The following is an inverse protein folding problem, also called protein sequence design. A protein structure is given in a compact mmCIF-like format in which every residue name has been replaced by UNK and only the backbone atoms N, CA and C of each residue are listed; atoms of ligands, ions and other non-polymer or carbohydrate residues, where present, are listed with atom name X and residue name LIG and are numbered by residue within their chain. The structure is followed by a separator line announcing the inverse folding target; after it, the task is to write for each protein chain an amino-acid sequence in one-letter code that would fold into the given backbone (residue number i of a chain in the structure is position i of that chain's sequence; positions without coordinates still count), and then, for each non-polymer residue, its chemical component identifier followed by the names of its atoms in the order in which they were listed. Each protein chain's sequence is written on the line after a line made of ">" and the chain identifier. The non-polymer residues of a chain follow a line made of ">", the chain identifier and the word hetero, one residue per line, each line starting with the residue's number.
data_IF_206553539089
#
_entry.id   IF_206553539089
#
_cell.length_a   1.000
_cell.length_b   1.000
_cell.length_c   1.000
_cell.angle_alpha   90.00
_cell.angle_beta   90.00
_cell.angle_gamma   90.00
#
_symmetry.space_group_name_H-M   'P 1'
#
loop_
_entity.id
_entity.type
_entity.pdbx_description
1 polymer ?
#
# COMPACT_ATOMS: atom_id res chain seq x y z
N UNK A 1 -9.27 -12.25 -19.94
CA UNK A 1 -8.22 -12.40 -18.64
C UNK A 1 -7.35 -12.26 -18.00
N UNK A 2 -6.94 -11.81 -17.25
CA UNK A 2 -5.76 -11.82 -16.02
C UNK A 2 -4.39 -12.31 -16.94
N UNK A 3 -3.68 -12.07 -16.83
CA UNK A 3 -2.45 -12.08 -17.17
C UNK A 3 -1.59 -12.42 -16.31
N UNK A 4 -0.66 -13.54 -16.67
CA UNK A 4 0.36 -14.18 -15.75
C UNK A 4 1.54 -12.86 -15.28
N UNK A 5 1.25 -12.46 -14.73
CA UNK A 5 2.28 -10.57 -14.33
C UNK A 5 1.91 -10.38 -12.54
N UNK A 6 3.33 -10.78 -11.83
CA UNK A 6 2.96 -9.75 -10.55
C UNK A 6 3.74 -8.65 -10.40
N UNK A 7 2.70 -7.79 -10.22
CA UNK A 7 3.17 -6.42 -9.73
C UNK A 7 3.52 -6.40 -8.28
N UNK A 8 4.36 -5.43 -8.14
CA UNK A 8 5.07 -4.77 -7.09
C UNK A 8 5.45 -4.03 -6.58
N UNK A 9 5.34 -2.65 -5.52
CA UNK A 9 6.17 -1.52 -5.80
C UNK A 9 7.27 -1.81 -4.64
N UNK A 10 8.36 -1.14 -4.85
CA UNK A 10 9.71 -1.14 -4.53
C UNK A 10 10.78 0.34 -4.78
N UNK A 11 9.91 1.53 -4.41
CA UNK A 11 10.66 2.49 -4.38
C UNK A 11 11.04 3.66 -3.30
N UNK A 12 12.11 4.13 -3.47
CA UNK A 12 13.31 4.89 -2.57
C UNK A 12 14.36 3.72 -2.49
N UNK A 13 15.40 3.83 -1.87
CA UNK A 13 16.81 3.34 -1.49
C UNK A 13 16.82 2.41 -0.53
N UNK A 14 15.84 2.24 0.18
CA UNK A 14 16.31 1.13 1.03
C UNK A 14 16.03 0.07 1.05
N UNK A 15 17.01 -0.84 1.04
CA UNK A 15 17.26 -2.20 1.09
C UNK A 15 16.18 -3.08 1.87
N UNK A 16 15.59 -4.36 0.81
CA UNK A 16 14.50 -4.91 1.18
C UNK A 16 14.93 -6.03 2.37
N UNK A 17 13.94 -5.33 3.60
CA UNK A 17 14.22 -6.59 4.71
C UNK A 17 13.82 -8.41 4.13
N UNK A 18 14.23 -9.17 5.27
CA UNK A 18 14.18 -10.03 5.27
C UNK A 18 13.23 -10.68 4.69
N UNK A 19 11.90 -10.39 5.48
CA UNK A 19 10.46 -10.44 5.48
C UNK A 19 9.87 -10.50 4.08
N UNK A 20 9.96 -9.21 3.38
CA UNK A 20 9.75 -9.26 1.91
C UNK A 20 10.56 -9.61 1.28
N UNK A 21 11.52 -10.29 1.06
CA UNK A 21 12.39 -11.42 0.19
C UNK A 21 12.25 -12.53 0.66
N UNK A 22 11.70 -13.15 1.92
CA UNK A 22 10.79 -14.29 2.09
C UNK A 22 9.39 -14.26 1.49
N UNK A 23 8.75 -13.26 1.02
CA UNK A 23 7.27 -13.02 0.32
C UNK A 23 7.78 -13.26 -1.01
N UNK A 24 8.45 -12.20 -1.45
CA UNK A 24 9.05 -12.49 -2.97
C UNK A 24 9.43 -14.02 -3.22
N UNK A 25 10.28 -14.83 -2.49
CA UNK A 25 10.06 -15.91 -2.78
C UNK A 25 9.10 -17.24 -2.74
N UNK A 26 8.55 -16.89 -1.89
CA UNK A 26 6.99 -17.42 -1.78
C UNK A 26 6.28 -17.44 -3.21
N UNK A 27 6.23 -16.43 -3.62
CA UNK A 27 5.56 -15.36 -5.28
C UNK A 27 6.23 -16.80 -6.13
N UNK A 28 7.90 -16.82 -6.57
CA UNK A 28 8.86 -17.61 -7.41
C UNK A 28 8.36 -19.08 -7.23
N UNK A 29 8.21 -19.44 -5.83
CA UNK A 29 7.79 -21.01 -5.69
C UNK A 29 6.50 -21.37 -6.20
N UNK A 30 5.33 -20.48 -6.12
CA UNK A 30 4.40 -20.77 -6.38
C UNK A 30 3.09 -20.58 -7.64
N UNK A 31 4.06 -19.67 -8.30
CA UNK A 31 3.60 -18.50 -9.59
C UNK A 31 5.20 -18.89 -10.21
N UNK A 32 5.43 -20.19 -11.08
CA UNK A 32 7.02 -19.99 -11.45
C UNK A 32 6.97 -19.87 -12.70
N UNK A 33 5.72 -19.38 -13.75
CA UNK A 33 5.18 -19.13 -14.40
C UNK A 33 5.15 -18.11 -15.18
N UNK A 34 4.88 -16.85 -13.63
CA UNK A 34 4.79 -15.25 -13.75
C UNK A 34 5.60 -14.41 -14.10
N UNK A 35 5.38 -13.58 -14.74
CA UNK A 35 6.53 -12.29 -14.51
C UNK A 35 6.50 -11.68 -13.84
N UNK A 36 7.40 -11.38 -12.89
CA UNK A 36 7.60 -10.67 -11.64
C UNK A 36 8.02 -9.21 -12.24
N UNK A 37 7.43 -8.40 -11.83
CA UNK A 37 7.74 -6.92 -12.31
C UNK A 37 7.56 -5.99 -10.95
N UNK A 38 9.07 -5.49 -10.53
CA UNK A 38 9.05 -4.86 -9.84
C UNK A 38 8.67 -3.64 -10.23
N UNK A 39 8.01 -2.01 -9.54
CA UNK A 39 7.87 -0.66 -9.96
C UNK A 39 8.62 -0.06 -9.08
N UNK A 40 10.10 -0.01 -9.57
CA UNK A 40 11.21 0.84 -8.66
C UNK A 40 10.85 2.23 -9.42
N UNK A 41 12.07 2.77 -8.88
CA UNK A 41 12.51 4.28 -8.82
C UNK A 41 12.44 4.60 -10.83
N UNK A 42 13.48 3.85 -11.11
CA UNK A 42 13.40 4.46 -12.55
C UNK A 42 12.32 3.76 -13.78
N UNK A 43 11.32 2.59 -13.18
CA UNK A 43 10.18 2.75 -13.71
C UNK A 43 9.11 3.88 -13.46
N UNK A 44 9.17 4.23 -12.00
CA UNK A 44 7.84 5.24 -11.25
C UNK A 44 8.65 6.73 -12.17
N UNK A 45 9.67 6.93 -12.21
CA UNK A 45 10.22 8.10 -12.93
C UNK A 45 9.51 8.82 -14.17
N UNK A 46 9.14 7.36 -14.75
CA UNK A 46 8.03 7.12 -15.91
C UNK A 46 6.53 7.75 -16.02
N UNK A 47 6.16 7.51 -14.98
CA UNK A 47 4.63 7.48 -14.76
C UNK A 47 4.54 9.13 -14.15
N UNK A 48 3.54 10.12 -14.69
CA UNK A 48 3.40 11.27 -14.72
C UNK A 48 1.79 11.08 -13.69
N UNK A 49 1.91 11.41 -11.96
CA UNK A 49 1.14 11.42 -11.42
C UNK A 49 0.92 12.74 -10.08
N UNK A 50 0.31 13.60 -10.11
CA UNK A 50 1.33 14.54 -9.21
C UNK A 50 0.66 13.96 -7.82
N UNK A 51 -0.22 13.32 -6.98
CA UNK A 51 -0.54 12.67 -5.91
C UNK A 51 0.58 12.11 -5.71
N UNK A 52 0.74 11.41 -6.60
CA UNK A 52 2.30 10.05 -6.34
C UNK A 52 3.42 10.51 -6.33
N UNK A 53 3.82 11.56 -7.10
CA UNK A 53 5.02 12.55 -7.05
C UNK A 53 5.01 13.39 -5.87
N UNK A 54 4.23 13.70 -4.93
CA UNK A 54 4.13 14.28 -3.91
C UNK A 54 4.15 13.61 -3.05
N UNK A 55 3.74 12.68 -2.92
CA UNK A 55 4.29 11.46 -2.18
C UNK A 55 5.34 10.44 -1.98
N UNK A 56 5.94 10.79 -2.99
CA UNK A 56 7.77 10.44 -3.04
C UNK A 56 8.53 11.30 -2.52
N UNK A 57 8.25 13.02 -3.14
CA UNK A 57 9.25 13.35 -2.39
C UNK A 57 8.78 14.06 -1.20
N UNK A 58 7.78 13.19 -0.60
CA UNK A 58 7.51 13.64 1.22
C UNK A 58 7.91 12.18 1.51
N UNK A 59 8.58 11.40 1.46
CA UNK A 59 9.01 9.72 1.56
C UNK A 59 8.20 8.98 2.27
N UNK A 60 6.80 9.17 1.33
CA UNK A 60 5.34 8.46 1.86
C UNK A 60 4.99 6.70 1.26
N UNK A 61 6.08 6.57 0.48
CA UNK A 61 5.89 5.20 -0.11
C UNK A 61 5.03 4.55 -0.26
N UNK A 62 4.41 3.84 1.17
CA UNK A 62 3.16 3.10 0.73
C UNK A 62 2.18 3.89 -0.13
N UNK A 63 1.93 5.57 -0.31
CA UNK A 63 0.86 6.31 -0.96
C UNK A 63 1.72 6.50 -2.52
N UNK A 64 2.94 6.54 -2.33
CA UNK A 64 3.28 6.18 -3.69
C UNK A 64 2.50 4.65 -4.27
N UNK A 65 2.75 3.82 -3.80
CA UNK A 65 2.26 2.58 -4.13
C UNK A 65 0.84 2.16 -4.54
N UNK A 66 -0.10 3.21 -3.44
CA UNK A 66 -1.41 3.31 -3.63
C UNK A 66 -1.60 3.61 -5.35
N UNK A 67 -1.17 4.39 -5.74
CA UNK A 67 -1.42 4.49 -7.18
C UNK A 67 -0.75 4.16 -8.03
N UNK A 68 0.46 3.39 -8.24
CA UNK A 68 1.11 2.57 -9.03
C UNK A 68 0.49 0.90 -8.76
N UNK A 69 -0.04 0.29 -7.95
CA UNK A 69 -1.02 -0.64 -8.23
C UNK A 69 -1.87 -0.35 -9.25
N UNK A 70 -2.86 0.42 -8.87
CA UNK A 70 -4.12 1.11 -10.18
C UNK A 70 -3.27 1.23 -11.30
N UNK A 71 -2.28 1.81 -11.52
CA UNK A 71 -1.36 2.36 -12.71
C UNK A 71 -0.94 0.72 -13.53
N UNK A 72 -0.26 0.12 -12.85
CA UNK A 72 -0.01 -1.25 -13.08
C UNK A 72 -1.37 -2.22 -13.68
N UNK A 73 -1.91 -2.48 -12.86
CA UNK A 73 -2.86 -3.44 -12.99
C UNK A 73 -3.93 -2.81 -14.45
N UNK A 74 -4.21 -1.35 -14.45
CA UNK A 74 -5.04 -0.95 -15.50
C UNK A 74 -4.05 -0.87 -16.67
N UNK A 75 -2.59 -0.73 -16.95
CA UNK A 75 -2.20 -0.57 -18.23
C UNK A 75 -1.77 -2.08 -18.44
N UNK A 76 -1.30 -2.94 -17.07
CA UNK A 76 -0.49 -4.64 -18.28
C UNK A 76 -1.45 -5.26 -17.35
N UNK A 77 -2.76 -5.11 -16.62
CA UNK A 77 -3.71 -6.24 -16.22
C UNK A 77 -2.80 -7.11 -14.44
N UNK A 78 -2.82 -8.01 -14.43
CA UNK A 78 -2.43 -9.09 -13.88
C UNK A 78 -2.08 -9.05 -12.21
N UNK A 79 -1.71 -9.62 -11.39
CA UNK A 79 -2.12 -9.63 -9.99
C UNK A 79 -1.22 -8.56 -9.47
N UNK A 80 -1.37 -7.86 -8.29
CA UNK A 80 -0.73 -7.00 -7.52
C UNK A 80 -0.65 -7.43 -6.26
N UNK A 81 0.43 -7.88 -5.96
CA UNK A 81 0.88 -8.05 -4.48
C UNK A 81 1.20 -6.82 -3.80
N UNK A 82 1.25 -6.71 -2.48
CA UNK A 82 1.99 -6.29 -1.52
C UNK A 82 3.37 -6.55 -1.07
N UNK A 83 4.18 -6.13 -0.73
CA UNK A 83 5.12 -6.80 -0.58
C UNK A 83 5.66 -7.37 0.61
N UNK A 84 4.60 -7.52 1.55
CA UNK A 84 4.43 -7.87 3.20
C UNK A 84 3.12 -9.23 2.75
N UNK A 85 2.89 -9.71 1.55
CA UNK A 85 1.68 -10.58 0.99
C UNK A 85 2.80 -12.22 0.52
N UNK A 86 2.49 -13.16 1.41
CA UNK A 86 3.35 -14.56 1.20
C UNK A 86 2.18 -15.46 0.79
N UNK A 87 2.68 -15.33 -0.88
CA UNK A 87 2.12 -16.35 -1.38
C UNK A 87 1.72 -17.99 -0.80
N UNK A 88 0.82 -18.48 -0.96
CA UNK A 88 0.99 -19.73 -0.27
C UNK A 88 0.48 -21.08 -1.01
N UNK A 89 -0.30 -20.45 -2.49
CA UNK A 89 -0.81 -21.65 -3.19
C UNK A 89 -0.88 -20.70 -4.74
N UNK A 90 -1.31 -21.63 -5.52
CA UNK A 90 -0.99 -20.69 -7.31
C UNK A 90 -2.18 -20.19 -7.52
N UNK A 91 -2.42 -19.18 -8.36
CA UNK A 91 -3.12 -18.52 -8.36
C UNK A 91 -3.68 -18.41 -9.84
N UNK A 92 -3.85 -19.25 -10.96
CA UNK A 92 -4.45 -19.69 -11.99
C UNK A 92 -5.63 -19.98 -12.33
N UNK A 93 -5.98 -20.60 -11.38
CA UNK A 93 -7.68 -20.82 -10.98
C UNK A 93 -8.38 -19.17 -10.54
N UNK A 94 -7.78 -18.00 -10.40
CA UNK A 94 -8.74 -16.59 -10.65
C UNK A 94 -8.22 -16.06 -12.08
N UNK A 95 -7.24 -16.16 -12.79
CA UNK A 95 -6.90 -15.90 -13.90
C UNK A 95 -7.97 -15.37 -15.00
N UNK A 96 -9.17 -16.62 -15.12
CA UNK A 96 -10.26 -16.47 -16.18
C UNK A 96 -11.38 -15.57 -15.39
N UNK A 97 -11.34 -14.96 -14.77
CA UNK A 97 -11.70 -13.40 -13.92
C UNK A 97 -11.29 -12.06 -15.27
N UNK A 98 -12.21 -10.88 -14.43
CA UNK A 98 -11.69 -9.98 -14.97
C UNK A 98 -11.43 -9.08 -14.32
N UNK A 99 -11.53 -9.41 -12.64
CA UNK A 99 -11.20 -8.81 -11.39
C UNK A 99 -11.52 -9.59 -10.37
N UNK A 100 -10.71 -10.08 -9.51
CA UNK A 100 -10.68 -10.55 -8.38
C UNK A 100 -9.63 -9.96 -7.33
N UNK A 101 -10.58 -9.71 -5.95
CA UNK A 101 -9.45 -9.79 -4.62
C UNK A 101 -10.29 -10.20 -3.56
N UNK A 102 -10.10 -10.17 -2.23
CA UNK A 102 -10.69 -10.45 -1.26
C UNK A 102 -10.47 -9.78 -0.03
N UNK A 103 -12.11 -10.32 0.95
CA UNK A 103 -12.00 -9.22 2.67
C UNK A 103 -10.47 -8.90 2.93
N UNK A 104 -10.25 -7.67 3.14
CA UNK A 104 -9.68 -7.66 4.22
C UNK A 104 -9.73 -7.93 5.59
N UNK A 105 -9.51 -8.42 6.22
CA UNK A 105 -9.51 -8.75 8.09
C UNK A 105 -8.29 -8.41 8.64
N UNK A 106 -8.37 -7.40 9.20
CA UNK A 106 -7.26 -7.17 10.25
C UNK A 106 -7.97 -7.26 11.69
N UNK A 107 -7.52 -7.88 12.60
CA UNK A 107 -7.84 -8.71 13.82
C UNK A 107 -9.38 -8.31 13.82
N UNK A 108 -10.38 -9.14 13.67
CA UNK A 108 -11.34 -8.79 13.32
C UNK A 108 -12.35 -7.80 12.72
N UNK A 109 -11.40 -6.07 12.52
CA UNK A 109 -11.97 -5.38 11.52
C UNK A 109 -11.91 -5.45 10.20
N UNK A 110 -13.41 -5.59 9.43
CA UNK A 110 -13.22 -6.06 8.08
C UNK A 110 -13.47 -5.05 7.47
N UNK A 111 -12.97 -5.13 6.50
CA UNK A 111 -13.27 -3.34 5.16
C UNK A 111 -13.24 -4.61 3.55
N UNK A 112 -14.08 -3.89 2.86
CA UNK A 112 -15.09 -5.04 1.61
C UNK A 112 -13.99 -5.52 0.91
N UNK A 113 -13.00 -5.22 0.75
CA UNK A 113 -11.25 -5.86 0.20
C UNK A 113 -10.31 -5.20 0.46
N UNK A 114 -9.21 -6.19 0.30
CA UNK A 114 -7.49 -6.25 0.65
C UNK A 114 -7.44 -5.40 -0.41
N UNK A 115 -6.45 -4.65 -0.35
CA UNK A 115 -5.53 -3.88 -1.23
C UNK A 115 -4.10 -4.53 -1.79
N UNK A 116 -4.36 -5.02 -0.90
CA UNK A 116 -2.41 -5.96 -0.96
C UNK A 116 -2.48 -7.34 -1.55
N UNK A 117 -3.59 -7.67 -2.69
CA UNK A 117 -3.52 -8.59 -3.38
C UNK A 117 -5.18 -8.37 -4.08
N UNK A 118 -5.06 -7.68 -5.49
CA UNK A 118 -5.46 -7.42 -6.53
C UNK A 118 -5.56 -8.35 -7.88
N UNK A 119 -6.08 -9.02 -8.50
CA UNK A 119 -6.37 -9.11 -9.83
C UNK A 119 -6.88 -8.41 -10.83
N UNK A 120 -6.30 -8.48 -11.96
CA UNK A 120 -7.39 -7.53 -12.97
C UNK A 120 -6.94 -7.94 -14.68
N UNK A 121 -7.67 -7.90 -15.03
CA UNK A 121 -7.39 -7.43 -17.04
C UNK A 121 -7.15 -6.26 -17.32
N UNK A 122 -6.42 -5.87 -18.43
CA UNK A 122 -6.15 -5.02 -18.32
C UNK A 122 -7.40 -3.87 -18.76
N UNK A 123 -7.18 -2.94 -18.97
CA UNK A 123 -8.54 -1.82 -19.00
C UNK A 123 -9.43 -2.27 -18.19
N UNK A 124 -9.41 -2.88 -17.12
CA UNK A 124 -10.63 -3.03 -16.12
C UNK A 124 -11.49 -2.41 -15.56
N UNK A 125 -12.47 -1.71 -15.56
CA UNK A 125 -13.21 -1.01 -15.12
C UNK A 125 -13.66 -0.40 -13.69
N UNK A 126 -13.20 -1.34 -12.92
CA UNK A 126 -13.15 -1.53 -11.41
C UNK A 126 -12.05 -0.28 -10.90
N UNK A 127 -10.61 -1.14 -11.80
CA UNK A 127 -9.30 -0.52 -11.79
C UNK A 127 -9.50 1.09 -12.39
N UNK A 128 -10.08 1.35 -13.21
CA UNK A 128 -10.33 2.24 -14.03
C UNK A 128 -11.16 3.31 -13.26
N UNK A 129 -12.01 3.36 -12.23
CA UNK A 129 -12.54 4.31 -11.52
C UNK A 129 -12.01 4.40 -10.54
N UNK A 130 -11.09 3.30 -10.05
CA UNK A 130 -10.30 3.83 -8.43
C UNK A 130 -8.89 4.62 -8.65
N UNK A 131 -8.83 4.33 -10.37
CA UNK A 131 -7.52 5.11 -10.37
C UNK A 131 -7.47 6.47 -11.16
N UNK A 132 -9.09 6.67 -11.41
CA UNK A 132 -9.52 7.81 -11.68
C UNK A 132 -9.65 9.06 -10.90
N UNK A 133 -9.78 8.33 -9.46
CA UNK A 133 -9.58 9.02 -8.60
C UNK A 133 -8.41 10.08 -8.29
N UNK A 134 -7.42 9.83 -8.20
CA UNK A 134 -5.58 10.12 -8.24
C UNK A 134 -5.65 10.99 -9.44
N UNK A 135 -6.11 10.96 -10.71
CA UNK A 135 -6.40 12.16 -12.01
C UNK A 135 -6.22 13.61 -11.10
N UNK A 136 -6.97 13.78 -10.01
CA UNK A 136 -6.73 15.24 -9.97
C UNK A 136 -6.65 15.09 -8.40
N UNK A 137 -6.38 14.09 -7.67
CA UNK A 137 -5.75 14.20 -6.46
C UNK A 137 -4.49 14.61 -5.90
N UNK A 138 -4.40 15.40 -5.06
CA UNK A 138 -3.43 16.28 -4.18
C UNK A 138 -2.87 15.61 -3.33
N UNK A 139 -1.39 15.06 -3.08
CA UNK A 139 -1.33 14.73 -1.99
C UNK A 139 -0.61 15.31 -0.77
N UNK A 140 -0.16 16.68 -1.15
CA UNK A 140 -0.07 17.99 -0.28
C UNK A 140 -0.86 19.29 -1.04
N UNK A 141 -2.41 18.76 0.59
CA UNK A 141 -3.14 19.97 0.64
C UNK A 141 -3.27 21.08 1.38
N UNK A 142 -4.05 22.19 1.35
CA UNK A 142 -4.03 22.87 2.20
C UNK A 142 -4.20 22.68 3.67
N UNK A 143 -4.56 21.17 3.85
CA UNK A 143 -4.68 20.88 5.76
C UNK A 143 -3.41 20.41 5.74
N UNK A 144 -2.32 19.65 4.94
CA UNK A 144 -1.36 19.22 5.48
C UNK A 144 -1.65 18.07 4.12
N UNK A 145 -0.48 17.11 4.66
CA UNK A 145 -0.42 15.68 3.56
C UNK A 145 -1.90 14.55 3.38
N UNK A 146 -2.36 14.45 2.59
CA UNK A 146 -2.76 13.18 2.33
C UNK A 146 -2.93 12.06 3.15
N UNK A 147 -3.25 11.37 4.29
CA UNK A 147 -2.43 10.52 5.30
C UNK A 147 -3.81 9.96 4.76
N UNK A 148 -5.21 10.00 4.22
CA UNK A 148 -6.00 8.78 4.06
C UNK A 148 -5.74 7.46 3.65
N UNK A 149 -5.76 6.15 3.93
CA UNK A 149 -5.21 5.05 3.82
C UNK A 149 -6.13 4.91 2.47
N UNK A 150 -5.70 4.00 1.49
CA UNK A 150 -6.25 3.52 0.20
C UNK A 150 -7.34 2.77 0.63
N UNK A 151 -7.41 1.99 1.59
CA UNK A 151 -8.57 1.07 2.31
C UNK A 151 -9.76 1.94 2.87
N UNK A 152 -9.54 2.68 3.11
CA UNK A 152 -11.05 3.79 2.87
C UNK A 152 -11.22 4.19 2.02
N UNK A 153 -10.82 4.96 0.58
CA UNK A 153 -11.12 5.32 -0.75
C UNK A 153 -11.37 4.29 -1.37
N UNK A 154 -11.16 2.98 -1.36
CA UNK A 154 -11.99 1.89 -1.76
C UNK A 154 -13.16 1.40 -1.55
N UNK A 155 -12.94 1.20 0.10
CA UNK A 155 -14.47 0.95 0.82
C UNK A 155 -15.53 1.70 0.20
N UNK A 156 -15.02 3.20 -0.02
CA UNK A 156 -16.29 3.94 -0.38
C UNK A 156 -16.79 3.44 -1.89
N UNK A 157 -15.68 3.45 -3.06
CA UNK A 157 -16.07 3.28 -4.06
C UNK A 157 -17.07 1.82 -4.16
N UNK A 158 -16.78 0.62 -3.26
CA UNK A 158 -17.23 -0.24 -3.47
C UNK A 158 -18.67 0.08 -2.51
N UNK A 159 -18.85 0.74 -1.74
CA UNK A 159 -20.07 1.20 -1.16
C UNK A 159 -21.14 1.85 -2.20
N UNK A 160 -20.27 3.06 -2.98
CA UNK A 160 -21.06 3.73 -3.87
C UNK A 160 -21.40 2.89 -5.11
N UNK A 161 -20.41 2.70 -5.91
CA UNK A 161 -20.23 1.14 -6.68
C UNK A 161 -21.47 0.36 -6.65
N UNK A 162 -21.59 -0.38 -5.70
CA UNK A 162 -21.77 -2.23 -5.75
C UNK A 162 -22.54 -1.85 -4.58
N UNK A 163 -23.22 -1.27 -3.58
CA UNK A 163 -23.76 -1.13 -2.32
C UNK A 163 -23.12 -2.28 -1.12
N UNK A 164 -21.76 -1.90 -1.02
CA UNK A 164 -21.23 -2.98 -0.06
C UNK A 164 -21.33 -1.98 1.06
N UNK A 165 -21.84 -2.26 2.06
CA UNK A 165 -22.17 -1.71 3.22
C UNK A 165 -21.42 -2.80 4.55
N UNK A 166 -20.89 -2.47 5.49
CA UNK A 166 -20.97 -2.66 6.71
C UNK A 166 -22.34 -3.41 7.66
N UNK A 167 -22.57 -4.44 8.09
CA UNK A 167 -21.30 -5.45 8.81
C UNK A 167 -20.72 -6.04 7.14
N UNK A 168 -19.99 -6.55 6.95
CA UNK A 168 -19.38 -7.26 5.84
C UNK A 168 -19.27 -8.89 6.27
N UNK A 169 -19.50 -9.61 5.44
CA UNK A 169 -19.42 -10.95 5.33
C UNK A 169 -18.15 -11.29 4.92
N UNK A 170 -17.18 -11.42 5.14
CA UNK A 170 -15.73 -11.87 5.13
C UNK A 170 -15.46 -13.35 4.96
N UNK A 171 -16.80 -14.29 5.25
CA UNK A 171 -16.77 -15.80 5.08
C UNK A 171 -17.33 -16.27 3.54
N UNK A 172 -17.92 -15.30 2.92
CA UNK A 172 -18.79 -15.64 1.55
C UNK A 172 -18.33 -14.69 0.69
N UNK A 173 -18.18 -14.99 -0.44
CA UNK A 173 -17.83 -14.48 -2.03
C UNK A 173 -18.97 -13.20 -2.11
N UNK A 174 -18.67 -12.53 -2.42
CA UNK A 174 -19.63 -11.40 -3.09
C UNK A 174 -19.29 -11.38 -5.01
N UNK A 175 -20.50 -11.36 -5.51
CA UNK A 175 -20.00 -10.90 -7.04
C UNK A 175 -20.43 -9.47 -7.21
N UNK A 176 -19.21 -8.80 -7.83
CA UNK A 176 -19.69 -8.12 -8.51
C UNK A 176 -20.47 -7.86 -10.10
N UNK A 177 -19.98 -8.56 -10.88
CA UNK A 177 -20.67 -9.17 -11.93
C UNK A 177 -20.09 -10.85 -12.32
N UNK A 178 -20.77 -10.61 -13.45
CA UNK A 178 -20.20 -12.42 -14.00
C UNK A 178 -18.37 -13.03 -13.65
N UNK A 179 -17.84 -11.72 -13.67
CA UNK A 179 -16.25 -12.15 -14.08
C UNK A 179 -15.43 -11.32 -13.10
N UNK A 180 -16.50 -10.88 -12.09
CA UNK A 180 -15.53 -9.97 -11.17
C UNK A 180 -16.15 -10.06 -9.48
N UNK A 181 -15.41 -10.95 -8.68
CA UNK A 181 -15.65 -11.70 -7.76
C UNK A 181 -14.53 -11.04 -6.62
N UNK A 182 -15.36 -10.83 -5.11
CA UNK A 182 -14.98 -10.48 -3.93
C UNK A 182 -14.52 -11.83 -3.18
N UNK A 183 -13.62 -12.11 -3.00
CA UNK A 183 -13.27 -13.45 -2.37
C UNK A 183 -13.50 -13.50 -0.42
N UNK A 184 -13.58 -14.87 0.22
CA UNK A 184 -13.66 -14.76 1.86
C UNK A 184 -12.36 -14.11 2.18
N UNK A 185 -11.98 -13.73 3.52
CA UNK A 185 -11.01 -13.12 3.94
C UNK A 185 -9.61 -14.37 3.92
N UNK A 186 -9.91 -15.46 4.02
CA UNK A 186 -8.99 -16.49 4.01
C UNK A 186 -8.27 -16.97 2.81
N UNK A 187 -8.84 -16.50 1.54
CA UNK A 187 -8.18 -16.73 0.40
C UNK A 187 -6.71 -15.76 0.64
N UNK A 188 -6.86 -14.67 0.67
CA UNK A 188 -6.53 -13.53 0.06
C UNK A 188 -5.48 -12.65 1.23
N UNK A 189 -6.15 -13.25 2.36
CA UNK A 189 -5.61 -12.03 3.92
C UNK A 189 -5.21 -12.75 4.89
N UNK A 190 -6.01 -13.50 5.72
CA UNK A 190 -5.96 -14.13 6.91
C UNK A 190 -6.37 -15.48 6.85
N UNK A 191 -5.79 -16.74 6.86
CA UNK A 191 -5.40 -18.27 6.84
C UNK A 191 -6.28 -18.60 8.07
N UNK A 192 -7.58 -19.27 7.76
CA UNK A 192 -8.70 -20.13 8.53
C UNK A 192 -8.14 -21.77 8.49
N UNK A 193 -8.07 -22.20 9.60
CA UNK A 193 -8.11 -23.50 9.60
C UNK A 193 -8.43 -24.65 8.67
N UNK A 194 -7.99 -25.70 8.46
CA UNK A 194 -8.50 -26.13 7.33
C UNK A 194 -9.58 -25.76 5.69
N UNK A 195 -8.75 -24.38 5.68
CA UNK A 195 -9.28 -23.72 4.15
C UNK A 195 -8.15 -23.73 3.65
N UNK A 196 -9.12 -23.82 2.23
CA UNK A 196 -7.66 -23.30 1.34
C UNK A 196 -7.37 -21.72 1.13
N UNK A 197 -6.10 -21.57 1.22
CA UNK A 197 -5.23 -20.07 1.25
C UNK A 197 -4.45 -20.60 0.26
N UNK A 198 -4.68 -18.87 -0.47
CA UNK A 198 -3.78 -18.55 -1.60
C UNK A 198 -2.74 -17.71 -1.59
N UNK A 199 -3.02 -16.24 -0.78
CA UNK A 199 -2.23 -15.50 0.22
C UNK A 199 -2.62 -15.26 1.19
N UNK A 200 -1.23 -14.66 2.28
CA UNK A 200 -1.63 -14.28 3.86
C UNK A 200 -0.90 -12.70 3.42
N UNK A 201 -1.92 -11.47 3.92
CA UNK A 201 -1.34 -10.54 4.18
C UNK A 201 -0.70 -10.49 5.64
N UNK A 202 0.61 -10.30 5.49
CA UNK A 202 1.41 -10.19 7.10
C UNK A 202 1.62 -8.97 8.30
N UNK A 203 0.80 -8.17 7.87
CA UNK A 203 0.48 -6.87 7.75
C UNK A 203 1.52 -6.27 8.71
N UNK A 204 2.72 -6.25 7.84
CA UNK A 204 4.33 -5.39 8.73
C UNK A 204 4.05 -4.32 8.98
N UNK A 205 3.37 -3.22 8.26
CA UNK A 205 3.10 -2.21 8.61
C UNK A 205 4.48 -1.10 8.43
N UNK A 206 4.89 -1.12 7.51
CA UNK A 206 6.27 -1.36 7.08
C UNK A 206 5.95 0.82 7.15
N UNK A 207 5.22 1.60 6.88
CA UNK A 207 4.61 2.58 6.52
C UNK A 207 4.28 3.51 7.55
N UNK A 208 4.32 2.80 8.95
CA UNK A 208 3.90 3.38 10.11
C UNK A 208 5.02 3.78 10.90
N UNK A 209 4.94 5.03 11.66
CA UNK A 209 6.18 5.89 11.90
C UNK A 209 7.44 4.91 12.57
N UNK A 210 8.26 5.09 12.25
CA UNK A 210 9.17 4.55 13.41
C UNK A 210 9.97 5.38 14.68
N UNK A 211 9.30 6.01 15.03
CA UNK A 211 9.51 7.36 15.51
C UNK A 211 8.27 8.29 15.56
N UNK A 212 7.52 8.70 17.08
CA UNK A 212 6.64 9.57 17.72
C UNK A 212 7.36 10.97 17.15
N UNK A 213 6.90 11.82 16.84
CA UNK A 213 7.39 13.80 16.61
C UNK A 213 6.26 14.06 17.54
N UNK A 214 6.65 15.37 18.12
CA UNK A 214 5.99 16.52 18.71
C UNK A 214 6.71 17.51 18.45
N UNK A 215 6.41 18.19 17.87
CA UNK A 215 6.63 20.04 18.32
C UNK A 215 6.79 20.66 19.15
N UNK A 216 8.08 21.00 19.76
CA UNK A 216 7.97 21.87 20.77
C UNK A 216 8.28 23.10 21.37
N UNK A 217 9.12 23.98 19.86
CA UNK A 217 8.93 24.98 19.84
C UNK A 217 9.34 25.27 18.34
N UNK A 218 8.94 26.86 18.20
CA UNK A 218 8.37 26.70 16.71
C UNK A 218 9.46 28.87 16.55
N UNK A 219 10.37 28.74 15.55
CA UNK A 219 10.99 30.13 16.17
C UNK A 219 10.91 30.79 14.37
N UNK A 220 10.91 31.94 14.39
CA UNK A 220 10.94 32.63 12.88
C UNK A 220 10.06 32.11 11.82
N UNK A 221 9.51 31.38 12.28
CA UNK A 221 8.56 30.59 11.05
C UNK A 221 9.32 29.20 9.99
N UNK A 222 10.71 29.49 10.82
CA UNK A 222 11.37 28.74 9.89
C UNK A 222 12.28 27.78 10.23
N UNK A 223 12.45 27.58 11.75
CA UNK A 223 13.03 26.75 12.81
C UNK A 223 11.96 26.37 13.83
N UNK A 224 12.04 24.54 13.61
CA UNK A 224 11.30 23.80 14.62
C UNK A 224 12.48 22.77 15.24
N UNK A 225 12.14 22.99 16.61
CA UNK A 225 12.79 21.98 17.65
C UNK A 225 11.46 21.20 18.06
N UNK A 226 12.05 20.02 17.78
CA UNK A 226 11.01 18.69 17.55
C UNK A 226 11.59 17.59 18.35
N UNK A 227 10.41 17.12 19.13
CA UNK A 227 10.82 15.79 20.29
C UNK A 227 10.55 14.39 19.28
N UNK A 228 11.41 13.92 19.10
CA UNK A 228 11.47 12.38 18.62
C UNK A 228 11.35 11.32 19.74
N UNK A 229 10.61 10.20 19.67
CA UNK A 229 10.79 9.23 20.69
C UNK A 229 10.11 7.97 19.66
N UNK A 230 11.27 7.28 19.67
CA UNK A 230 11.61 5.96 18.84
C UNK A 230 10.56 4.82 19.24
N UNK A 231 9.59 4.56 18.27
CA UNK A 231 8.78 3.90 18.58
C UNK A 231 9.41 1.90 18.07
N UNK A 232 10.28 1.81 17.10
CA UNK A 232 10.30 0.74 16.34
C UNK A 232 12.21 0.60 16.12
N UNK A 233 12.74 -0.15 16.24
CA UNK A 233 14.26 -0.33 16.40
C UNK A 233 14.77 0.05 14.78
N UNK A 234 13.85 -0.21 13.86
CA UNK A 234 14.57 0.25 12.53
C UNK A 234 13.74 1.60 11.93
N UNK A 235 14.23 2.35 10.94
CA UNK A 235 13.35 2.92 10.04
C UNK A 235 14.35 4.68 10.17
N UNK A 236 13.48 6.15 9.48
CA UNK A 236 14.19 6.64 9.82
C UNK A 236 13.39 7.62 10.46
N UNK A 237 13.57 9.00 10.59
CA UNK A 237 12.93 10.50 11.19
C UNK A 237 12.14 10.68 10.30
N UNK A 238 10.73 10.65 10.62
CA UNK A 238 9.95 10.92 9.35
C UNK A 238 9.92 12.72 9.06
N UNK A 239 10.35 13.34 8.36
CA UNK A 239 10.27 15.13 8.00
C UNK A 239 9.80 15.39 6.39
N UNK A 240 9.27 16.34 6.34
CA UNK A 240 8.24 16.33 4.82
C UNK A 240 9.68 17.00 3.85
N UNK A 241 9.63 17.26 2.80
CA UNK A 241 10.02 17.46 1.73
C UNK A 241 10.17 18.69 2.09
N UNK A 242 9.86 19.30 2.51
CA UNK A 242 9.64 21.03 2.98
C UNK A 242 11.07 21.37 4.26
N UNK A 243 11.69 19.78 4.68
CA UNK A 243 11.86 19.76 6.16
C UNK A 243 13.10 19.30 5.80
N UNK A 244 14.35 19.84 6.50
CA UNK A 244 15.82 19.69 6.74
C UNK A 244 15.91 19.26 8.01
N UNK A 245 16.57 18.37 8.21
CA UNK A 245 17.33 17.86 9.49
C UNK A 245 18.57 18.91 9.65
N UNK A 246 18.69 19.54 10.81
CA UNK A 246 20.21 20.14 11.33
C UNK A 246 20.45 19.91 12.04
N UNK A 247 20.07 19.46 13.03
CA UNK A 247 20.97 18.93 14.62
C UNK A 247 19.57 17.39 15.32
N UNK A 248 20.73 16.75 15.53
CA UNK A 248 20.32 15.69 16.25
C UNK A 248 20.93 15.56 17.75
N UNK A 249 20.03 15.91 18.84
CA UNK A 249 20.62 15.95 20.26
C UNK A 249 19.72 14.40 20.66
N UNK A 250 20.50 13.46 20.56
CA UNK A 250 20.03 12.45 22.00
C UNK A 250 19.99 13.18 23.20
N UNK A 251 18.70 12.54 24.32
CA UNK A 251 18.62 12.19 25.32
C UNK A 251 18.60 11.10 25.91
N UNK A 252 18.24 9.99 25.30
CA UNK A 252 18.48 8.39 25.64
C UNK A 252 18.34 7.84 24.79
N UNK A 253 18.11 6.12 24.97
CA UNK A 253 18.63 5.26 23.92
C UNK A 253 17.00 5.50 23.16
N UNK A 254 15.84 5.86 22.95
CA UNK A 254 14.84 6.44 22.94
C UNK A 254 14.34 7.12 22.50
N UNK A 255 15.08 8.62 23.14
CA UNK A 255 14.51 10.07 22.88
C UNK A 255 15.44 10.94 22.26
N UNK A 256 14.91 11.37 21.59
CA UNK A 256 16.03 12.67 21.25
C UNK A 256 15.02 14.20 20.51
N UNK A 257 15.83 15.25 20.63
CA UNK A 257 15.33 16.33 19.87
C UNK A 257 15.89 16.56 18.59
N UNK A 258 15.32 17.04 17.41
CA UNK A 258 15.99 17.31 16.35
C UNK A 258 15.48 19.04 16.17
N UNK A 259 16.31 19.75 15.64
CA UNK A 259 16.38 21.43 15.13
C UNK A 259 16.12 21.07 13.62
N UNK A 260 14.63 21.04 12.96
CA UNK A 260 14.48 21.08 12.29
C UNK A 260 14.31 22.68 11.24
N UNK A 261 14.83 22.57 9.81
CA UNK A 261 14.49 23.77 9.11
C UNK A 261 13.53 23.96 7.93
N UNK A 262 12.31 24.50 8.48
CA UNK A 262 11.53 25.03 7.10
C UNK A 262 12.21 25.39 5.57
N UNK A 263 11.73 24.93 4.40
CA UNK A 263 12.49 25.56 3.22
C UNK A 263 11.16 26.19 3.12
N UNK A 264 11.01 27.32 2.55
CA UNK A 264 10.09 27.75 1.64
C UNK A 264 9.52 27.34 0.64
#
# INVERSE_FOLDING_TARGET
>A
MIPKKIHYVWVGNQPKSELILKCIESWKKHLPDYEIIEWNNEKFERIKNKYSEQAYQNRKWAFVSDYVRLYALYHEGGIYLDTDVEVTNNLDQFLHLNFFSGYENYHGNVLPITSATIGAKAGNSIIADLLSYYENADFETSDGLDLQPNTVRIGRYFSEKFGLQAPYNSSQETLLDEKSIIYPSYYFCVPEYELENFSIHLFNGSWCPSHSRKDKLKFFNKFILSRFIRLRYTGELQVTSKEKILLKIPVSKTKQYVLIIRRE
#
